data_IF_707576202943
#
_entry.id   IF_707576202943
#
_cell.length_a   1.000
_cell.length_b   1.000
_cell.length_c   1.000
_cell.angle_alpha   90.00
_cell.angle_beta   90.00
_cell.angle_gamma   90.00
#
_symmetry.space_group_name_H-M   'P 1'
#
loop_
_entity.id
_entity.type
_entity.pdbx_description
1 polymer ?
#
# COMPACT_ATOMS: atom_id res chain seq x y z
N UNK A 1 19.83 -31.04 19.80
CA UNK A 1 19.13 -30.67 18.85
C UNK A 1 19.22 -30.66 17.93
N UNK A 2 18.05 -31.13 17.05
CA UNK A 2 18.02 -31.03 15.98
C UNK A 2 17.70 -29.99 15.23
N UNK A 3 18.56 -29.13 14.76
CA UNK A 3 18.63 -27.49 14.09
C UNK A 3 17.97 -28.02 12.98
N UNK A 4 16.37 -27.46 13.04
CA UNK A 4 15.99 -27.75 11.75
C UNK A 4 16.26 -26.00 10.88
N UNK A 5 16.99 -26.15 9.43
CA UNK A 5 17.52 -25.39 8.84
C UNK A 5 16.11 -25.22 7.89
N UNK A 6 15.44 -23.93 8.36
CA UNK A 6 14.67 -23.27 7.68
C UNK A 6 14.68 -22.87 5.82
N UNK A 7 14.67 -23.69 5.56
CA UNK A 7 15.19 -23.07 4.11
C UNK A 7 13.50 -22.25 3.46
N UNK A 8 14.33 -20.62 3.50
CA UNK A 8 13.50 -20.10 2.92
C UNK A 8 13.44 -20.64 1.28
N UNK A 9 12.47 -20.63 1.13
CA UNK A 9 12.07 -21.33 -0.71
C UNK A 9 11.25 -19.89 -1.43
N UNK A 10 12.20 -19.04 -1.66
CA UNK A 10 11.36 -18.35 -2.15
C UNK A 10 11.39 -18.43 -4.13
N UNK A 11 10.14 -18.36 -4.19
CA UNK A 11 9.83 -18.32 -6.04
C UNK A 11 10.51 -17.40 -6.59
N UNK A 12 11.15 -18.06 -7.52
CA UNK A 12 11.49 -17.56 -8.76
C UNK A 12 11.16 -16.10 -9.24
N UNK A 13 9.99 -16.47 -9.41
CA UNK A 13 8.55 -15.47 -9.46
C UNK A 13 8.67 -14.14 -9.06
N UNK A 14 9.25 -14.02 -7.37
CA UNK A 14 8.87 -13.25 -6.62
C UNK A 14 10.00 -11.96 -7.16
N UNK A 15 10.75 -12.04 -7.73
CA UNK A 15 11.82 -11.04 -8.65
C UNK A 15 11.10 -10.27 -8.87
N UNK A 16 10.22 -10.47 -9.99
CA UNK A 16 9.34 -9.40 -10.95
C UNK A 16 8.40 -8.61 -9.41
N UNK A 17 8.04 -9.25 -8.54
CA UNK A 17 7.11 -7.88 -7.52
C UNK A 17 7.83 -7.33 -7.00
N UNK A 18 9.47 -7.50 -6.64
CA UNK A 18 10.89 -6.42 -5.77
C UNK A 18 10.60 -5.48 -6.90
N UNK A 19 10.79 -6.10 -8.34
CA UNK A 19 11.09 -4.53 -9.49
C UNK A 19 9.93 -4.19 -9.81
N UNK A 20 8.68 -4.21 -9.50
CA UNK A 20 7.17 -3.64 -9.31
C UNK A 20 7.28 -2.93 -8.22
N UNK A 21 8.39 -3.20 -7.46
CA UNK A 21 7.95 -2.22 -5.74
C UNK A 21 9.19 -1.11 -6.07
N UNK A 22 10.55 -1.31 -6.85
CA UNK A 22 11.51 -0.35 -7.03
C UNK A 22 11.08 0.82 -8.08
N UNK A 23 10.44 -0.09 -9.20
CA UNK A 23 10.16 0.60 -10.33
C UNK A 23 9.36 2.57 -9.81
N UNK A 24 8.24 2.48 -8.81
CA UNK A 24 7.89 3.55 -8.46
C UNK A 24 8.87 4.39 -7.61
N UNK A 25 9.84 3.57 -7.28
CA UNK A 25 10.78 4.63 -6.36
C UNK A 25 11.59 5.77 -7.38
N UNK A 26 12.69 5.27 -8.38
CA UNK A 26 12.96 5.67 -9.31
C UNK A 26 12.22 6.83 -10.24
N UNK A 27 10.72 6.78 -10.20
CA UNK A 27 9.91 7.50 -10.36
C UNK A 27 9.64 8.98 -9.72
N UNK A 28 10.16 8.37 -8.38
CA UNK A 28 9.55 9.24 -7.54
C UNK A 28 11.31 10.28 -7.51
N UNK A 29 12.20 9.82 -7.61
CA UNK A 29 13.39 10.25 -7.63
C UNK A 29 13.56 11.34 -8.98
N UNK A 30 13.61 10.89 -10.02
CA UNK A 30 12.90 11.63 -11.42
C UNK A 30 12.01 12.48 -10.87
N UNK A 31 10.85 13.06 -10.47
CA UNK A 31 10.09 13.88 -9.66
C UNK A 31 10.35 14.66 -8.72
N UNK A 32 11.22 14.24 -7.75
CA UNK A 32 11.97 14.91 -7.00
C UNK A 32 13.17 16.03 -7.62
N UNK A 33 14.02 15.10 -8.75
CA UNK A 33 15.10 16.10 -9.36
C UNK A 33 14.09 17.11 -10.15
N UNK A 34 12.84 16.80 -10.90
CA UNK A 34 12.21 18.04 -11.23
C UNK A 34 11.67 19.36 -10.21
N UNK A 35 11.04 18.76 -9.80
CA UNK A 35 10.77 19.83 -8.63
C UNK A 35 12.47 20.81 -7.84
N UNK A 36 13.15 20.32 -7.56
CA UNK A 36 14.27 20.24 -7.22
C UNK A 36 14.86 21.42 -8.51
N UNK A 37 15.00 20.96 -9.86
CA UNK A 37 15.23 22.25 -10.80
C UNK A 37 14.69 23.11 -11.28
N UNK A 38 13.20 23.19 -11.27
CA UNK A 38 12.30 24.03 -11.22
C UNK A 38 12.49 24.81 -10.04
N UNK A 39 12.51 24.42 -8.56
CA UNK A 39 12.35 25.39 -7.46
C UNK A 39 14.12 25.99 -7.95
N UNK A 40 14.99 26.02 -8.54
CA UNK A 40 16.11 26.93 -8.83
C UNK A 40 15.68 27.91 -9.90
N UNK A 41 14.95 27.10 -11.07
CA UNK A 41 14.51 27.79 -12.24
C UNK A 41 13.62 29.02 -11.41
N UNK A 42 12.38 29.26 -10.68
CA UNK A 42 11.66 30.08 -10.54
C UNK A 42 12.04 30.90 -9.11
N UNK A 43 13.27 30.64 -8.58
CA UNK A 43 14.02 31.15 -7.36
C UNK A 43 12.89 31.01 -5.88
N UNK A 44 12.35 29.84 -5.93
CA UNK A 44 11.45 29.38 -4.61
C UNK A 44 12.48 29.23 -3.49
N UNK A 45 12.95 30.05 -2.46
CA UNK A 45 13.52 29.70 -1.08
C UNK A 45 12.64 28.69 0.23
N UNK A 46 13.69 28.07 0.57
CA UNK A 46 12.71 27.38 1.68
C UNK A 46 12.25 28.28 2.52
N UNK A 47 11.33 28.09 3.66
CA UNK A 47 10.72 26.92 3.39
C UNK A 47 9.09 27.48 2.34
N UNK A 48 9.35 27.88 1.55
CA UNK A 48 7.97 28.21 0.49
C UNK A 48 7.51 26.84 -0.37
N UNK A 49 6.76 26.22 -0.09
CA UNK A 49 6.08 24.80 -1.07
C UNK A 49 5.09 25.45 -2.18
N UNK A 50 5.07 26.62 -2.59
CA UNK A 50 4.23 27.16 -3.44
C UNK A 50 4.65 28.56 -3.54
N UNK A 51 4.67 28.78 -5.42
CA UNK A 51 5.04 30.15 -5.26
C UNK A 51 3.61 30.84 -5.57
N UNK A 52 3.22 32.34 -4.89
CA UNK A 52 2.25 32.93 -5.95
C UNK A 52 2.54 33.13 -7.10
N UNK A 53 3.45 33.53 -7.28
CA UNK A 53 3.54 34.47 -8.85
C UNK A 53 3.75 33.61 -10.39
N UNK A 54 4.27 31.97 -9.48
CA UNK A 54 4.50 30.92 -10.57
C UNK A 54 3.85 29.83 -10.67
N UNK A 55 2.34 29.90 -11.33
CA UNK A 55 1.77 28.37 -12.07
C UNK A 55 2.24 27.68 -11.87
N UNK A 56 3.35 27.26 -12.61
CA UNK A 56 3.87 26.49 -13.48
C UNK A 56 4.87 25.55 -12.59
N UNK A 57 5.18 26.51 -11.24
CA UNK A 57 5.99 25.54 -9.99
C UNK A 57 5.19 24.74 -9.93
N UNK A 58 4.22 25.53 -9.17
CA UNK A 58 2.42 24.73 -8.34
C UNK A 58 2.50 23.59 -9.06
N UNK A 59 2.19 23.96 -10.16
CA UNK A 59 1.74 22.09 -11.20
C UNK A 59 2.59 21.18 -11.01
N UNK A 60 4.00 21.99 -11.09
CA UNK A 60 5.04 20.22 -11.00
C UNK A 60 5.00 20.21 -9.86
N UNK A 61 4.71 20.84 -8.81
CA UNK A 61 4.64 20.30 -7.31
C UNK A 61 3.34 19.23 -7.10
N UNK A 62 2.17 19.90 -7.25
CA UNK A 62 1.42 19.31 -6.86
C UNK A 62 1.27 18.05 -7.75
N UNK A 63 1.89 17.79 -9.32
CA UNK A 63 1.79 16.72 -9.74
C UNK A 63 2.94 15.76 -8.46
N UNK A 64 3.99 16.25 -8.01
CA UNK A 64 5.11 15.57 -7.16
C UNK A 64 4.08 15.05 -6.17
N UNK A 65 3.61 15.91 -5.31
CA UNK A 65 2.86 15.75 -4.17
C UNK A 65 1.69 14.33 -4.16
N UNK A 66 0.54 15.03 -5.46
CA UNK A 66 0.11 14.01 -5.88
C UNK A 66 0.53 12.39 -5.79
N UNK A 67 1.75 12.02 -6.33
CA UNK A 67 1.94 10.74 -6.79
C UNK A 67 2.75 10.27 -5.74
N UNK A 68 3.36 11.40 -4.70
CA UNK A 68 3.71 10.77 -2.88
C UNK A 68 1.90 10.19 -2.70
N UNK A 69 1.27 11.15 -2.27
CA UNK A 69 -0.38 10.35 -1.62
C UNK A 69 -0.71 9.10 -1.83
N UNK A 70 -0.22 8.59 -3.05
CA UNK A 70 -0.97 7.24 -3.30
C UNK A 70 0.49 6.15 -3.77
N UNK A 71 2.02 6.60 -3.44
CA UNK A 71 3.19 5.89 -3.38
C UNK A 71 3.08 4.96 -2.59
N UNK A 72 2.99 4.50 -1.63
CA UNK A 72 3.09 3.67 -0.36
C UNK A 72 1.82 2.92 0.06
N UNK A 73 0.71 3.16 -0.28
CA UNK A 73 -0.80 3.12 0.47
C UNK A 73 -1.19 1.78 -0.64
N UNK A 74 -1.28 2.18 -1.87
CA UNK A 74 -2.37 1.30 -2.83
C UNK A 74 -1.88 0.36 -4.03
N UNK A 75 -0.91 0.43 -4.41
CA UNK A 75 -0.20 -0.76 -4.74
C UNK A 75 1.01 -1.67 -4.06
N UNK A 76 1.71 -0.47 -3.42
CA UNK A 76 3.03 -1.64 -3.10
C UNK A 76 2.65 -2.76 -1.89
N UNK A 77 1.67 -1.73 -0.54
CA UNK A 77 1.07 -2.51 0.54
C UNK A 77 0.26 -4.43 -0.21
N UNK A 78 -0.73 -4.60 -1.01
CA UNK A 78 -1.17 -5.48 -1.85
C UNK A 78 -0.50 -6.15 -2.40
N UNK A 79 0.46 -5.55 -3.64
CA UNK A 79 1.57 -6.67 -4.46
C UNK A 79 2.13 -7.44 -2.93
N UNK A 80 2.83 -6.63 -1.96
CA UNK A 80 3.93 -7.76 -1.71
C UNK A 80 2.74 -8.72 -0.80
N UNK A 81 1.36 -8.42 -0.38
CA UNK A 81 0.46 -9.63 0.99
C UNK A 81 0.07 -10.43 -0.51
N UNK A 82 -0.14 -10.50 -1.50
CA UNK A 82 -0.39 -10.93 -2.28
C UNK A 82 0.84 -11.80 -3.22
N UNK A 83 1.57 -11.80 -3.40
CA UNK A 83 3.16 -12.46 -3.90
C UNK A 83 3.56 -13.38 -2.92
N UNK A 84 2.47 -13.81 -1.47
CA UNK A 84 3.37 -15.19 -0.68
C UNK A 84 1.85 -16.14 -1.87
N UNK A 85 1.01 -15.67 -2.31
CA UNK A 85 0.24 -16.81 -2.96
C UNK A 85 0.20 -16.40 -4.69
N UNK A 86 0.32 -15.93 -5.21
CA UNK A 86 -0.05 -15.57 -6.63
C UNK A 86 0.95 -14.69 -7.10
N UNK A 87 2.31 -14.75 -7.45
CA UNK A 87 3.21 -13.58 -7.72
C UNK A 87 3.24 -13.69 -9.17
N UNK A 88 2.57 -14.37 -9.51
CA UNK A 88 2.29 -13.79 -11.00
C UNK A 88 1.43 -12.73 -11.96
N UNK A 89 0.21 -12.65 -11.10
CA UNK A 89 -0.68 -12.16 -11.36
C UNK A 89 -0.55 -10.52 -10.38
N UNK A 90 -0.19 -10.71 -9.27
CA UNK A 90 -0.04 -9.84 -8.73
C UNK A 90 1.40 -8.57 -9.53
N UNK A 91 2.48 -9.28 -9.85
CA UNK A 91 3.12 -8.73 -10.70
C UNK A 91 3.29 -7.67 -11.67
N UNK A 92 1.67 -8.21 -12.86
CA UNK A 92 1.13 -8.02 -13.77
C UNK A 92 0.24 -6.89 -13.27
N UNK A 93 -0.85 -7.16 -12.08
CA UNK A 93 -1.67 -6.29 -11.81
C UNK A 93 -0.72 -5.03 -11.33
N UNK A 94 0.03 -5.09 -10.78
CA UNK A 94 0.92 -4.12 -10.34
C UNK A 94 1.94 -2.91 -11.19
N UNK A 95 2.11 -3.84 -12.17
CA UNK A 95 3.16 -3.31 -13.34
C UNK A 95 1.84 -2.56 -14.37
N UNK A 96 0.36 -2.80 -14.56
CA UNK A 96 -0.49 -1.86 -15.38
C UNK A 96 -1.12 -0.97 -14.25
N UNK A 97 -0.94 -0.80 -13.02
CA UNK A 97 -1.40 0.30 -12.06
C UNK A 97 -0.10 0.86 -12.20
N UNK A 98 1.00 1.20 -11.86
CA UNK A 98 1.99 1.61 -12.85
C UNK A 98 1.98 2.25 -13.92
N UNK A 99 2.01 1.49 -14.52
CA UNK A 99 2.07 1.92 -16.25
C UNK A 99 0.97 3.36 -16.25
N UNK A 100 -0.57 2.98 -15.70
CA UNK A 100 -1.51 3.94 -15.74
C UNK A 100 -0.95 5.48 -14.67
N UNK A 101 -0.82 5.13 -14.01
CA UNK A 101 -0.02 6.29 -13.06
C UNK A 101 1.36 6.74 -13.78
N UNK A 102 2.36 6.40 -14.80
CA UNK A 102 3.51 6.91 -15.31
C UNK A 102 3.10 7.47 -16.53
N UNK A 103 1.84 7.51 -17.55
CA UNK A 103 1.27 7.80 -18.37
C UNK A 103 0.56 9.79 -17.87
N UNK A 104 -0.16 9.37 -16.68
CA UNK A 104 -1.04 10.29 -16.64
C UNK A 104 -0.39 11.12 -15.78
N UNK A 105 0.48 11.49 -15.16
CA UNK A 105 1.04 12.05 -14.39
C UNK A 105 1.92 12.66 -14.60
N UNK A 106 3.55 12.40 -15.12
CA UNK A 106 4.13 13.66 -15.30
C UNK A 106 4.53 13.85 -16.75
N UNK A 107 3.54 13.33 -17.95
CA UNK A 107 4.05 13.88 -19.12
C UNK A 107 2.42 14.97 -19.33
N UNK A 108 1.25 14.76 -18.67
CA UNK A 108 0.25 15.16 -18.87
C UNK A 108 0.23 16.74 -17.75
N UNK A 109 0.34 16.81 -17.11
CA UNK A 109 0.88 17.92 -15.47
C UNK A 109 2.10 18.71 -15.94
N UNK A 110 2.81 18.31 -17.18
CA UNK A 110 4.41 19.56 -17.03
C UNK A 110 3.46 19.93 -18.18
N UNK A 111 3.12 19.77 -19.39
CA UNK A 111 2.42 20.07 -21.07
C UNK A 111 0.99 20.78 -20.74
N UNK A 112 0.67 21.18 -19.32
CA UNK A 112 -0.81 22.10 -19.28
C UNK A 112 -1.95 21.73 -19.32
N UNK A 113 -2.47 21.23 -17.97
CA UNK A 113 -3.87 20.82 -17.94
C UNK A 113 -4.64 20.42 -18.40
N UNK A 114 -3.71 18.96 -19.44
CA UNK A 114 -4.79 18.06 -19.90
C UNK A 114 -5.08 16.98 -19.14
N UNK A 115 -6.35 16.57 -18.86
CA UNK A 115 -6.90 15.67 -17.70
C UNK A 115 -6.58 14.43 -18.48
N UNK A 116 -6.13 13.42 -17.92
CA UNK A 116 -5.95 11.99 -18.17
C UNK A 116 -7.21 11.83 -18.99
N UNK A 117 -7.10 11.28 -20.34
CA UNK A 117 -8.11 10.43 -21.07
C UNK A 117 -9.34 9.91 -20.06
N UNK A 118 -10.09 9.56 -20.10
CA UNK A 118 -11.48 8.59 -18.93
C UNK A 118 -10.66 6.95 -19.65
N UNK A 119 -10.24 6.81 -20.41
CA UNK A 119 -9.53 5.11 -20.85
C UNK A 119 -8.55 5.23 -19.85
N UNK A 120 -7.19 5.52 -19.74
CA UNK A 120 -6.23 5.90 -18.93
C UNK A 120 -6.75 4.98 -17.13
N UNK A 121 -7.22 6.52 -16.86
CA UNK A 121 -8.15 6.45 -15.77
C UNK A 121 -8.73 5.31 -15.64
N UNK A 122 -9.51 4.37 -16.41
CA UNK A 122 -10.17 3.28 -16.05
C UNK A 122 -9.45 2.15 -16.32
N UNK A 123 -8.01 2.08 -16.98
CA UNK A 123 -7.23 0.93 -16.94
C UNK A 123 -6.24 0.80 -15.36
N UNK A 124 -5.65 2.09 -14.54
CA UNK A 124 -5.57 2.15 -13.44
C UNK A 124 -6.45 1.70 -12.70
N UNK A 125 -7.70 1.92 -12.54
CA UNK A 125 -8.30 1.69 -11.84
C UNK A 125 -8.62 -0.18 -11.91
N UNK A 126 -8.84 -0.62 -12.54
CA UNK A 126 -9.21 -1.91 -12.73
C UNK A 126 -7.68 -2.52 -12.12
N UNK A 127 -6.13 -2.19 -12.75
CA UNK A 127 -4.93 -3.12 -12.10
C UNK A 127 -5.32 -2.72 -10.24
N UNK A 128 -5.87 -1.51 -9.82
CA UNK A 128 -6.12 -1.61 -8.40
C UNK A 128 -7.03 -2.10 -7.53
N UNK A 129 -8.11 -2.44 -8.67
CA UNK A 129 -9.45 -3.16 -8.27
C UNK A 129 -9.28 -4.62 -7.84
N UNK A 130 -8.15 -5.18 -9.16
CA UNK A 130 -7.81 -6.76 -9.19
C UNK A 130 -6.66 -7.08 -7.69
N UNK A 131 -5.96 -6.09 -7.65
CA UNK A 131 -4.82 -6.32 -6.49
C UNK A 131 -5.83 -5.93 -4.94
N UNK A 132 -6.56 -5.65 -4.99
CA UNK A 132 -7.92 -5.71 -3.78
C UNK A 132 -8.58 -6.12 -3.79
N UNK A 133 -9.17 -6.84 -4.74
CA UNK A 133 -9.53 -8.39 -4.70
C UNK A 133 -8.81 -9.44 -4.44
N UNK A 134 -7.55 -9.56 -5.12
CA UNK A 134 -6.73 -10.51 -4.43
C UNK A 134 -6.29 -10.49 -3.13
N UNK A 135 -6.14 -9.22 -2.31
CA UNK A 135 -5.56 -9.37 -1.34
C UNK A 135 -7.21 -9.87 -0.54
N UNK A 136 -8.32 -9.56 -0.52
CA UNK A 136 -9.23 -9.91 0.39
C UNK A 136 -9.71 -11.37 -0.02
N UNK A 137 -9.58 -12.10 -1.26
CA UNK A 137 -9.68 -13.12 -0.97
C UNK A 137 -8.29 -13.96 -0.35
N UNK A 138 -7.09 -13.47 -0.22
CA UNK A 138 -6.51 -14.05 0.66
C UNK A 138 -6.91 -14.02 2.16
N UNK A 139 -7.14 -12.75 2.30
CA UNK A 139 -7.37 -12.49 4.14
C UNK A 139 -9.10 -13.83 4.03
N UNK A 140 -9.92 -13.67 3.52
CA UNK A 140 -10.94 -14.39 3.55
C UNK A 140 -11.02 -15.65 4.28
N UNK A 141 -10.36 -16.79 4.11
CA UNK A 141 -10.12 -17.85 5.15
C UNK A 141 -9.41 -17.62 6.53
N UNK A 142 -8.74 -16.56 6.95
CA UNK A 142 -8.04 -16.23 7.66
C UNK A 142 -8.66 -15.34 9.00
N UNK A 143 -10.02 -14.73 8.31
CA UNK A 143 -11.07 -14.11 9.11
C UNK A 143 -11.78 -15.05 9.47
N UNK A 144 -12.24 -15.61 8.87
CA UNK A 144 -13.36 -16.86 8.38
C UNK A 144 -12.69 -17.84 10.39
N UNK A 145 -11.75 -18.18 9.84
CA UNK A 145 -10.72 -19.24 10.84
C UNK A 145 -11.00 -18.05 11.97
N UNK A 146 -10.80 -17.11 12.13
CA UNK A 146 -10.50 -16.47 13.20
C UNK A 146 -11.63 -16.26 14.21
N UNK A 147 -12.77 -15.90 13.58
CA UNK A 147 -14.12 -15.92 13.95
C UNK A 147 -14.86 -17.28 14.20
N UNK A 148 -14.42 -18.28 13.56
CA UNK A 148 -14.72 -19.64 13.93
C UNK A 148 -14.36 -20.08 15.08
N UNK A 149 -12.93 -19.61 15.55
CA UNK A 149 -11.89 -20.26 16.26
C UNK A 149 -12.66 -18.86 17.57
N UNK A 150 -13.00 -17.92 17.75
CA UNK A 150 -13.33 -17.01 18.49
C UNK A 150 -14.68 -17.23 19.13
N UNK A 151 -16.05 -18.03 18.50
CA UNK A 151 -16.86 -18.80 18.81
C UNK A 151 -16.53 -19.63 19.32
N UNK A 152 -15.39 -20.58 19.75
CA UNK A 152 -14.89 -21.56 19.91
C UNK A 152 -14.24 -21.22 21.24
N UNK A 153 -14.63 -20.42 22.31
CA UNK A 153 -14.48 -20.32 23.47
C UNK A 153 -14.14 -21.64 24.39
N UNK A 154 -13.07 -21.78 24.93
CA UNK A 154 -12.98 -22.88 25.66
C UNK A 154 -14.45 -23.06 26.56
N UNK A 155 -15.39 -24.36 26.21
CA UNK A 155 -16.14 -24.54 27.70
C UNK A 155 -15.26 -24.42 28.97
N UNK A 156 -15.53 -23.56 29.57
CA UNK A 156 -15.00 -22.98 31.06
C UNK A 156 -15.81 -24.58 31.27
N UNK A 157 -14.73 -25.99 32.01
CA UNK A 157 -15.17 -27.08 32.21
C UNK A 157 -16.18 -26.68 33.62
N UNK A 158 -17.38 -26.55 33.63
CA UNK A 158 -17.74 -26.34 35.23
C UNK A 158 -17.99 -27.62 35.57
N UNK A 159 -16.86 -27.43 36.39
CA UNK A 159 -16.64 -28.71 37.55
C UNK A 159 -18.03 -28.71 38.28
N UNK A 160 -18.16 -29.84 39.06
CA UNK A 160 -19.37 -29.83 39.83
C UNK A 160 -20.16 -28.93 40.24
N UNK A 161 -21.69 -28.55 40.58
CA UNK A 161 -22.01 -27.45 42.06
C UNK A 161 -21.90 -27.79 43.34
N UNK A 162 -20.29 -27.43 43.47
CA UNK A 162 -20.62 -27.03 45.43
C UNK A 162 -18.78 -27.32 45.32
N UNK A 163 -17.94 -25.98 45.85
CA UNK A 163 -16.94 -25.36 46.01
C UNK A 163 -15.95 -24.59 45.72
N UNK A 164 -16.52 -23.50 45.94
CA UNK A 164 -15.70 -22.20 45.68
C UNK A 164 -16.12 -20.96 45.94
N UNK A 165 -15.56 -20.53 47.68
CA UNK A 165 -16.01 -19.64 48.48
C UNK A 165 -14.95 -18.11 47.73
N UNK A 166 -16.50 -17.73 46.93
CA UNK A 166 -16.55 -16.09 46.59
C UNK A 166 -15.66 -15.42 47.14
N UNK A 167 -14.62 -15.24 47.16
CA UNK A 167 -13.81 -14.04 47.52
C UNK A 167 -14.48 -12.69 47.05
N UNK A 168 -15.01 -11.95 47.74
CA UNK A 168 -15.83 -10.74 47.57
C UNK A 168 -14.99 -9.93 47.60
N UNK A 169 -14.31 -8.88 46.57
CA UNK A 169 -13.48 -7.67 46.51
C UNK A 169 -14.25 -7.23 47.28
N UNK A 170 -14.00 -6.49 48.48
CA UNK A 170 -14.33 -5.34 48.93
C UNK A 170 -13.94 -3.93 48.67
N UNK A 171 -14.59 -2.97 47.93
CA UNK A 171 -14.31 -1.63 47.24
C UNK A 171 -14.59 -0.08 48.11
N UNK A 172 -13.98 -0.59 49.42
CA UNK A 172 -14.33 1.08 50.20
C UNK A 172 -13.60 1.56 50.78
N UNK A 173 -11.82 0.89 50.07
CA UNK A 173 -10.93 1.63 50.51
C UNK A 173 -9.87 1.35 49.12
N UNK A 174 -10.35 2.58 47.86
CA UNK A 174 -9.71 2.97 46.67
C UNK A 174 -9.92 4.51 46.68
#
# INVERSE_FOLDING_TARGET
>A
SIMSTLSLVVPKEYGYVVLVGVGPTLVNMWLSIRVGKARRLYDVKYPAMYSDTNIVFNCIQRSHQNFLEYYPTVPDGPVYSVASSIPRLAAASGVVFQAGRYRLWPLDYSDWGTQPSACVEVFQYLGLLTLLGLTVRLGSPHAGAWFIRGMRTPKLALGPPGTEKRKQIDWRHV
#
